data_IF_226933009237
#
_entry.id   IF_226933009237
#
_cell.length_a   1.000
_cell.length_b   1.000
_cell.length_c   1.000
_cell.angle_alpha   90.00
_cell.angle_beta   90.00
_cell.angle_gamma   90.00
#
_symmetry.space_group_name_H-M   'P 1'
#
loop_
_entity.id
_entity.type
_entity.pdbx_description
1 polymer ?
#
# COMPACT_ATOMS: atom_id res chain seq x y z
N UNK A 1 -4.43 26.58 4.37
CA UNK A 1 -3.94 26.51 2.49
C UNK A 1 -3.61 25.24 2.46
N UNK A 2 -2.40 24.34 2.51
CA UNK A 2 -1.85 23.05 2.32
C UNK A 2 -3.17 21.71 2.67
N UNK A 3 -3.93 21.88 3.73
CA UNK A 3 -4.87 20.72 4.09
C UNK A 3 -6.02 21.07 2.54
N UNK A 4 -6.23 21.71 1.75
CA UNK A 4 -7.08 21.63 0.69
C UNK A 4 -6.53 21.15 -0.60
N UNK A 5 -4.74 21.27 -0.57
CA UNK A 5 -4.58 20.79 -1.43
C UNK A 5 -4.32 19.20 -1.32
N UNK A 6 -3.62 18.47 -0.02
CA UNK A 6 -3.83 17.66 0.26
C UNK A 6 -5.11 17.00 -0.22
N UNK A 7 -6.31 17.27 0.18
CA UNK A 7 -8.06 16.75 0.23
C UNK A 7 -7.87 16.56 -1.22
N UNK A 8 -7.99 17.89 -2.34
CA UNK A 8 -7.78 17.62 -3.49
C UNK A 8 -7.19 16.53 -4.18
N UNK A 9 -5.53 16.54 -3.83
CA UNK A 9 -4.85 15.60 -4.51
C UNK A 9 -5.57 14.02 -4.26
N UNK A 10 -5.52 13.78 -2.98
CA UNK A 10 -5.86 12.74 -2.38
C UNK A 10 -7.39 12.20 -3.03
N UNK A 11 -8.26 13.08 -3.09
CA UNK A 11 -9.92 12.58 -3.59
C UNK A 11 -9.79 11.98 -5.19
N UNK A 12 -8.51 13.26 -5.50
CA UNK A 12 -8.46 13.32 -7.23
C UNK A 12 -7.87 11.72 -7.45
N UNK A 13 -6.63 11.05 -6.82
CA UNK A 13 -6.39 9.92 -7.16
C UNK A 13 -6.76 8.68 -7.05
N UNK A 14 -8.19 8.90 -5.87
CA UNK A 14 -9.16 7.78 -5.89
C UNK A 14 -10.20 8.20 -6.67
N UNK A 15 -10.73 9.27 -7.21
CA UNK A 15 -11.46 9.32 -8.45
C UNK A 15 -10.96 8.33 -9.63
N UNK A 16 -9.62 8.92 -10.32
CA UNK A 16 -9.38 8.51 -11.32
C UNK A 16 -9.52 6.72 -10.76
N UNK A 17 -8.72 6.55 -10.07
CA UNK A 17 -9.00 5.01 -9.78
C UNK A 17 -10.16 4.40 -10.46
N UNK A 18 -11.11 4.70 -9.41
CA UNK A 18 -12.19 4.19 -9.44
C UNK A 18 -13.01 4.33 -10.76
N UNK A 19 -12.99 5.72 -11.36
CA UNK A 19 -13.13 5.45 -12.90
C UNK A 19 -12.67 4.50 -14.01
N UNK A 20 -11.43 4.67 -13.59
CA UNK A 20 -10.91 3.61 -14.44
C UNK A 20 -11.50 2.07 -13.95
N UNK A 21 -11.67 2.01 -12.91
CA UNK A 21 -11.72 0.51 -12.03
C UNK A 21 -13.04 -0.10 -13.41
N UNK A 22 -13.71 0.77 -13.81
CA UNK A 22 -15.18 0.02 -14.63
C UNK A 22 -14.70 0.16 -15.68
N UNK A 23 -13.54 0.21 -16.14
CA UNK A 23 -13.35 -0.23 -18.07
C UNK A 23 -12.25 -0.75 -17.73
N UNK A 24 -11.38 -0.87 -16.87
CA UNK A 24 -9.71 -1.75 -16.95
C UNK A 24 -9.51 -1.64 -15.23
N UNK A 25 -10.24 -2.96 -14.45
CA UNK A 25 -10.21 -3.39 -13.20
C UNK A 25 -8.55 -3.43 -12.71
N UNK A 26 -7.73 -4.31 -14.42
CA UNK A 26 -6.34 -4.43 -14.00
C UNK A 26 -5.41 -2.94 -13.50
N UNK A 27 -5.92 -2.24 -14.61
CA UNK A 27 -4.74 -0.78 -14.60
C UNK A 27 -5.15 -0.35 -13.03
N UNK A 28 -6.75 -0.45 -12.97
CA UNK A 28 -7.11 0.60 -11.23
C UNK A 28 -6.34 -0.23 -10.34
N UNK A 29 -5.96 -1.75 -10.32
CA UNK A 29 -5.27 -2.60 -9.42
C UNK A 29 -3.91 -1.64 -9.19
N UNK A 30 -3.45 -1.33 -10.22
CA UNK A 30 -1.85 -1.24 -10.37
C UNK A 30 -2.08 0.16 -9.83
N UNK A 31 -2.78 1.23 -10.28
CA UNK A 31 -2.81 2.29 -9.57
C UNK A 31 -3.22 2.39 -8.09
N UNK A 32 -4.03 1.51 -7.44
CA UNK A 32 -4.24 1.21 -6.24
C UNK A 32 -3.03 0.13 -5.36
N UNK A 33 -2.02 0.25 -5.77
CA UNK A 33 -1.20 -0.70 -5.53
C UNK A 33 0.19 0.11 -5.13
N UNK A 34 0.26 1.62 -6.54
CA UNK A 34 1.38 2.25 -6.42
C UNK A 34 1.70 2.78 -5.11
N UNK A 35 3.13 3.09 -5.47
CA UNK A 35 4.05 2.99 -3.88
C UNK A 35 4.13 4.85 -3.69
N UNK A 36 2.88 5.38 -3.97
CA UNK A 36 2.75 7.18 -4.08
C UNK A 36 3.20 7.22 -2.56
N UNK A 37 2.59 6.91 -1.56
CA UNK A 37 3.02 7.13 -0.39
C UNK A 37 4.52 7.22 0.19
N UNK A 38 5.09 5.76 -0.20
CA UNK A 38 6.06 5.36 -0.48
C UNK A 38 7.14 6.10 -0.76
N UNK A 39 7.13 6.63 -2.34
CA UNK A 39 7.87 7.24 -2.57
C UNK A 39 7.61 9.16 -1.88
N UNK A 40 6.76 9.22 -1.61
CA UNK A 40 6.32 10.65 -0.95
C UNK A 40 7.38 10.47 0.61
N UNK A 41 7.03 9.55 1.22
CA UNK A 41 7.92 9.42 2.64
C UNK A 41 9.61 9.47 1.63
N UNK A 42 9.86 8.87 0.92
CA UNK A 42 11.14 8.48 0.52
C UNK A 42 11.99 9.99 -0.25
N UNK A 43 11.08 10.73 -0.07
CA UNK A 43 11.26 12.09 -1.06
C UNK A 43 11.38 13.26 0.59
N UNK A 44 10.38 12.92 1.46
CA UNK A 44 10.84 13.52 2.69
C UNK A 44 12.05 13.27 3.91
N UNK A 45 12.38 11.79 3.46
CA UNK A 45 13.22 11.37 4.16
C UNK A 45 14.61 11.70 3.59
N UNK A 46 15.19 11.99 2.28
CA UNK A 46 16.09 12.41 1.63
C UNK A 46 15.80 13.70 2.15
N UNK A 47 15.13 14.30 2.48
CA UNK A 47 15.07 16.04 2.33
C UNK A 47 15.72 16.44 3.92
N UNK A 48 14.89 15.66 4.81
CA UNK A 48 15.37 15.78 6.22
C UNK A 48 16.99 14.84 7.01
N UNK A 49 17.28 14.21 6.00
CA UNK A 49 18.35 13.52 6.22
C UNK A 49 19.69 13.74 5.06
N UNK A 50 19.53 15.08 4.12
CA UNK A 50 20.36 15.35 3.48
C UNK A 50 21.30 14.67 2.54
N UNK A 51 19.97 13.36 2.37
CA UNK A 51 20.57 12.26 0.94
C UNK A 51 21.29 11.23 1.40
N UNK A 52 21.27 11.02 2.97
CA UNK A 52 22.43 10.13 3.62
C UNK A 52 21.75 8.79 2.75
N UNK A 53 23.27 7.90 2.38
CA UNK A 53 22.46 7.18 1.65
C UNK A 53 22.36 5.64 2.39
N UNK A 54 22.92 5.88 3.78
CA UNK A 54 22.64 4.82 4.69
C UNK A 54 20.96 4.70 5.24
N UNK A 55 20.55 5.33 5.29
CA UNK A 55 19.23 6.04 5.83
C UNK A 55 18.07 5.65 4.69
N UNK A 56 18.43 5.83 3.30
CA UNK A 56 18.12 5.90 2.86
C UNK A 56 17.91 4.76 2.15
N UNK A 57 18.78 3.57 1.97
CA UNK A 57 19.48 2.07 2.12
C UNK A 57 18.17 1.43 3.15
N UNK A 58 18.38 1.76 4.10
CA UNK A 58 17.46 1.00 5.28
C UNK A 58 16.11 1.30 5.08
N UNK A 59 15.44 2.39 4.48
CA UNK A 59 14.35 2.72 4.19
C UNK A 59 13.30 2.03 2.99
N UNK A 60 14.61 2.07 1.64
CA UNK A 60 13.91 1.20 0.78
C UNK A 60 14.21 -0.31 0.98
N UNK A 61 15.47 -1.04 1.80
CA UNK A 61 15.01 -2.07 2.64
C UNK A 61 13.86 -2.48 3.19
N UNK A 62 13.74 -1.99 3.99
CA UNK A 62 12.52 -1.82 4.75
C UNK A 62 10.78 -1.67 3.98
N UNK A 63 11.19 -0.93 3.20
CA UNK A 63 9.67 -0.98 2.30
C UNK A 63 9.49 -2.05 1.67
N UNK A 64 10.84 -2.43 0.62
CA UNK A 64 10.89 -3.83 0.05
C UNK A 64 9.98 -5.28 1.31
N UNK A 65 10.74 -5.47 1.95
CA UNK A 65 10.23 -6.21 3.13
C UNK A 65 8.53 -5.85 3.92
N UNK A 66 8.39 -4.64 3.52
CA UNK A 66 6.88 -4.58 3.87
C UNK A 66 6.15 -4.37 2.79
N UNK A 67 6.56 -4.61 1.66
CA UNK A 67 5.30 -5.14 0.53
C UNK A 67 4.84 -6.47 0.84
N UNK A 68 5.55 -7.71 1.58
CA UNK A 68 5.24 -8.78 1.49
C UNK A 68 3.82 -9.04 2.23
N UNK A 69 3.85 -8.45 3.34
CA UNK A 69 2.36 -8.63 4.50
C UNK A 69 1.52 -7.78 3.45
N UNK A 70 1.42 -6.94 2.58
CA UNK A 70 1.01 -6.48 1.37
C UNK A 70 -0.02 -7.43 0.20
N UNK A 71 1.13 -7.92 -0.10
CA UNK A 71 1.02 -9.29 -0.81
C UNK A 71 -0.07 -10.27 -0.72
N UNK A 72 0.19 -10.61 1.00
CA UNK A 72 -0.67 -11.36 1.05
C UNK A 72 -1.57 -11.32 1.50
N UNK A 73 -2.10 -10.00 2.16
CA UNK A 73 -3.64 -9.33 1.77
C UNK A 73 -4.28 -9.49 0.50
N UNK A 74 -3.40 -8.77 -0.40
CA UNK A 74 -4.23 -8.81 -1.56
C UNK A 74 -4.65 -10.39 -2.25
N UNK A 75 -3.42 -11.35 -1.85
CA UNK A 75 -4.11 -12.87 -2.32
C UNK A 75 -5.02 -13.33 -1.27
N UNK A 76 -5.45 -13.18 -0.50
CA UNK A 76 -6.56 -13.26 0.29
C UNK A 76 -7.64 -12.68 -0.34
N UNK A 77 -7.67 -11.51 -0.44
CA UNK A 77 -8.74 -10.53 -0.76
C UNK A 77 -9.41 -11.58 -2.29
N UNK A 78 -8.17 -11.45 -3.21
CA UNK A 78 -8.50 -12.23 -4.75
C UNK A 78 -9.14 -13.56 -4.07
N UNK A 79 -8.44 -14.36 -3.24
CA UNK A 79 -9.59 -15.70 -3.17
C UNK A 79 -10.48 -15.38 -2.60
N UNK A 80 -10.92 -14.31 -1.47
CA UNK A 80 -12.14 -14.32 -0.88
C UNK A 80 -13.11 -13.88 -2.01
N UNK A 81 -12.76 -13.28 -2.74
CA UNK A 81 -13.78 -12.33 -3.71
C UNK A 81 -14.05 -13.41 -4.75
N UNK A 82 -12.84 -14.52 -5.47
CA UNK A 82 -13.20 -15.51 -6.31
C UNK A 82 -14.59 -16.25 -5.57
N UNK A 83 -14.57 -16.59 -4.22
CA UNK A 83 -15.56 -17.42 -3.44
C UNK A 83 -17.03 -16.78 -3.53
N UNK A 84 -16.84 -15.83 -3.75
CA UNK A 84 -17.96 -15.20 -3.27
C UNK A 84 -18.26 -14.37 -1.78
N UNK A 85 -17.40 -14.43 -0.98
CA UNK A 85 -18.02 -14.07 0.09
C UNK A 85 -17.81 -12.35 -0.26
N UNK A 86 -19.04 -11.93 1.01
CA UNK A 86 -18.69 -10.77 1.46
C UNK A 86 -18.09 -9.94 1.32
N UNK A 87 -18.14 -8.43 1.04
CA UNK A 87 -16.76 -7.27 1.03
C UNK A 87 -16.45 -7.34 3.18
N UNK A 88 -16.95 -7.05 3.74
CA UNK A 88 -16.91 -7.41 5.34
C UNK A 88 -15.91 -8.72 5.79
N UNK A 89 -16.46 -9.76 4.91
CA UNK A 89 -15.61 -11.63 5.23
C UNK A 89 -14.14 -11.37 4.71
N UNK A 90 -14.34 -10.67 3.17
CA UNK A 90 -12.97 -10.05 2.54
C UNK A 90 -12.02 -9.32 3.56
N UNK A 91 -12.42 -8.61 3.95
CA UNK A 91 -11.36 -7.17 4.54
C UNK A 91 -11.20 -7.72 5.55
N UNK A 92 -11.96 -8.80 6.39
CA UNK A 92 -11.83 -8.73 8.34
C UNK A 92 -10.16 -9.99 7.57
N UNK A 93 -10.62 -11.08 6.81
CA UNK A 93 -9.69 -11.79 6.98
C UNK A 93 -8.36 -11.65 6.18
N UNK A 94 -8.92 -10.43 5.28
CA UNK A 94 -7.27 -10.03 4.15
C UNK A 94 -6.28 -9.24 5.34
N UNK A 95 -6.98 -8.67 6.21
CA UNK A 95 -6.34 -7.61 7.35
C UNK A 95 -5.87 -8.72 8.16
N UNK A 96 -6.67 -9.46 8.72
CA UNK A 96 -5.91 -10.85 9.62
C UNK A 96 -4.85 -11.37 9.21
N UNK A 97 -5.05 -11.94 7.87
CA UNK A 97 -3.48 -12.61 7.06
C UNK A 97 -2.38 -11.53 7.37
N UNK A 98 -2.72 -10.09 7.01
CA UNK A 98 -1.60 -9.38 7.32
C UNK A 98 -1.13 -8.90 8.30
N UNK A 99 -1.58 -8.51 9.61
CA UNK A 99 -1.16 -8.27 10.43
C UNK A 99 -0.43 -9.63 11.02
N UNK A 100 -0.81 -10.99 10.65
CA UNK A 100 0.01 -12.34 10.78
C UNK A 100 0.97 -12.31 10.16
N UNK A 101 1.42 -11.69 9.09
CA UNK A 101 2.21 -11.44 7.86
C UNK A 101 3.24 -10.72 8.71
N UNK A 102 2.48 -9.15 8.90
CA UNK A 102 3.54 -8.17 9.06
C UNK A 102 4.16 -8.49 10.70
N UNK A 103 3.79 -9.13 11.76
CA UNK A 103 4.09 -9.92 12.78
C UNK A 103 5.22 -10.78 12.70
N UNK A 104 5.11 -11.41 11.96
CA UNK A 104 6.08 -12.74 11.37
C UNK A 104 7.26 -11.89 11.36
N UNK A 105 7.19 -10.54 10.17
CA UNK A 105 7.99 -10.05 8.97
C UNK A 105 8.88 -9.21 10.60
N UNK A 106 7.98 -8.61 11.66
CA UNK A 106 8.43 -8.09 12.67
C UNK A 106 10.25 -9.04 13.59
N UNK A 107 9.14 -9.81 14.04
CA UNK A 107 9.80 -11.08 14.37
C UNK A 107 11.05 -11.29 13.76
N UNK A 108 11.41 -11.91 12.43
CA UNK A 108 12.23 -12.27 11.39
C UNK A 108 13.27 -10.87 11.53
N UNK A 109 12.55 -9.62 11.44
CA UNK A 109 13.52 -8.06 11.34
C UNK A 109 14.11 -7.77 12.65
N UNK A 110 13.84 -8.10 13.54
CA UNK A 110 14.18 -7.24 14.66
C UNK A 110 15.53 -8.12 15.02
#
# INVERSE_FOLDING_TARGET
MQVMIKVIVSTGIILAATAIARRFPSAAGLIGVMPLTGALVLAWVYRENKGDPAIMQGFAKGALWGIIPSIVFFLVAFFCLRKGFSLSTVLAGSFGAWIAAAAVHQLVFR
#
